data_IF_466344743285
#
_entry.id   IF_466344743285
#
_cell.length_a   1.000
_cell.length_b   1.000
_cell.length_c   1.000
_cell.angle_alpha   90.00
_cell.angle_beta   90.00
_cell.angle_gamma   90.00
#
_symmetry.space_group_name_H-M   'P 1'
#
loop_
_entity.id
_entity.type
_entity.pdbx_description
1 polymer ?
#
# COMPACT_ATOMS: atom_id res chain seq x y z
N UNK A 1 -82.76 -15.59 30.94
CA UNK A 1 -82.63 -16.79 30.99
C UNK A 1 -81.83 -16.76 32.16
N UNK A 2 -81.47 -16.26 32.95
CA UNK A 2 -81.86 -16.89 34.28
C UNK A 2 -80.62 -17.99 34.90
N UNK A 3 -79.72 -18.13 35.58
CA UNK A 3 -80.02 -17.96 37.20
C UNK A 3 -78.40 -18.48 37.84
N UNK A 4 -77.89 -17.58 38.19
CA UNK A 4 -77.91 -17.60 40.00
C UNK A 4 -77.68 -18.45 40.72
N UNK A 5 -76.60 -18.32 41.42
CA UNK A 5 -76.92 -18.17 43.08
C UNK A 5 -74.79 -18.92 43.29
N UNK A 6 -74.03 -18.17 43.93
CA UNK A 6 -74.07 -17.82 45.44
C UNK A 6 -73.56 -18.66 46.22
N UNK A 7 -72.47 -18.35 46.97
CA UNK A 7 -71.58 -19.04 48.59
C UNK A 7 -71.00 -20.14 48.75
N UNK A 8 -69.86 -19.73 49.52
CA UNK A 8 -69.59 -19.70 50.66
C UNK A 8 -68.10 -19.48 51.06
N UNK A 9 -67.75 -18.46 51.98
CA UNK A 9 -66.81 -18.35 52.48
C UNK A 9 -65.85 -19.70 53.61
N UNK A 10 -64.92 -19.79 53.57
CA UNK A 10 -64.36 -19.95 54.48
C UNK A 10 -62.86 -19.52 55.11
N UNK A 11 -62.50 -18.64 56.04
CA UNK A 11 -61.48 -18.24 56.39
C UNK A 11 -60.12 -19.29 56.90
N UNK A 12 -58.75 -18.97 56.68
CA UNK A 12 -57.82 -18.92 57.52
C UNK A 12 -56.56 -18.98 57.19
N UNK A 13 -56.33 -18.14 58.37
CA UNK A 13 -55.00 -17.28 58.42
C UNK A 13 -53.62 -18.42 58.21
N UNK A 14 -52.92 -17.18 57.49
CA UNK A 14 -51.39 -17.11 57.83
C UNK A 14 -50.25 -17.54 57.26
N UNK A 15 -49.86 -16.71 56.56
CA UNK A 15 -48.25 -16.45 56.70
C UNK A 15 -47.69 -15.14 55.76
N UNK A 16 -46.96 -14.22 56.32
CA UNK A 16 -46.26 -13.59 54.95
C UNK A 16 -45.02 -14.25 54.53
N UNK A 17 -44.95 -14.73 53.28
CA UNK A 17 -43.72 -14.15 52.36
C UNK A 17 -43.84 -13.44 52.02
N UNK A 18 -42.98 -12.46 51.68
CA UNK A 18 -42.61 -11.37 50.78
C UNK A 18 -41.77 -12.36 49.71
N UNK A 19 -42.51 -12.14 48.63
CA UNK A 19 -41.88 -12.60 47.16
C UNK A 19 -40.80 -11.43 46.57
N UNK A 20 -40.14 -11.16 46.96
CA UNK A 20 -39.32 -10.27 45.60
C UNK A 20 -39.33 -10.50 43.68
N UNK A 21 -40.55 -9.51 43.62
CA UNK A 21 -40.65 -9.80 42.12
C UNK A 21 -39.25 -9.31 41.95
N UNK A 22 -38.15 -9.82 41.43
CA UNK A 22 -37.06 -9.12 40.44
C UNK A 22 -37.25 -9.39 39.25
N UNK A 23 -37.52 -8.05 38.35
CA UNK A 23 -37.72 -7.65 37.37
C UNK A 23 -36.29 -7.58 36.53
N UNK A 24 -35.86 -8.84 35.91
CA UNK A 24 -34.69 -9.16 35.39
C UNK A 24 -34.83 -7.93 34.09
N UNK A 25 -34.02 -6.24 34.08
CA UNK A 25 -33.73 -6.07 33.20
C UNK A 25 -32.70 -6.83 32.09
N UNK A 26 -32.92 -7.10 31.27
CA UNK A 26 -32.14 -7.26 30.28
C UNK A 26 -31.45 -5.91 29.63
N UNK A 27 -30.43 -5.53 30.21
CA UNK A 27 -29.18 -4.51 29.78
C UNK A 27 -28.61 -5.23 28.98
N UNK A 28 -29.00 -5.64 27.76
CA UNK A 28 -28.12 -5.39 26.45
C UNK A 28 -26.55 -4.81 26.37
N UNK A 29 -26.19 -5.16 27.27
CA UNK A 29 -24.44 -4.65 27.37
C UNK A 29 -23.92 -4.92 25.46
N UNK A 30 -24.06 -4.20 24.70
CA UNK A 30 -23.31 -4.27 23.69
C UNK A 30 -22.23 -4.21 24.06
N UNK A 31 -21.33 -5.38 24.14
CA UNK A 31 -20.09 -5.20 23.94
C UNK A 31 -19.63 -4.93 23.17
N UNK A 32 -19.40 -3.52 22.64
CA UNK A 32 -17.97 -3.17 21.87
C UNK A 32 -16.74 -4.43 22.43
N UNK A 33 -16.64 -5.23 20.83
CA UNK A 33 -15.45 -5.83 20.90
C UNK A 33 -14.36 -5.36 20.72
N UNK A 34 -13.62 -3.94 21.79
CA UNK A 34 -12.59 -3.43 21.25
C UNK A 34 -11.39 -4.59 20.81
N UNK A 35 -11.42 -4.40 18.99
CA UNK A 35 -10.52 -5.42 18.62
C UNK A 35 -9.01 -4.72 19.58
N UNK A 36 -8.48 -5.65 20.09
CA UNK A 36 -7.28 -6.37 20.49
C UNK A 36 -6.25 -5.73 19.84
N UNK A 37 -5.87 -4.56 19.09
CA UNK A 37 -4.75 -4.30 18.26
C UNK A 37 -3.15 -4.46 19.10
N UNK A 38 -2.66 -5.45 18.11
CA UNK A 38 -1.51 -5.53 19.02
C UNK A 38 -0.28 -4.69 18.83
N UNK A 39 -0.26 -4.08 20.41
CA UNK A 39 0.53 -2.52 20.43
C UNK A 39 2.37 -2.83 20.28
N UNK A 40 1.91 -2.41 18.59
CA UNK A 40 3.62 -2.23 18.43
C UNK A 40 4.54 -1.08 19.04
N UNK A 41 5.61 -1.40 19.64
CA UNK A 41 6.15 -0.58 20.73
C UNK A 41 6.45 1.26 19.88
N UNK A 42 5.79 1.96 20.68
CA UNK A 42 6.12 3.39 20.53
C UNK A 42 7.61 3.61 19.57
N UNK A 43 7.40 3.31 18.30
CA UNK A 43 8.85 3.60 17.25
C UNK A 43 8.74 5.33 17.04
N UNK A 44 10.13 6.57 17.71
CA UNK A 44 10.23 7.57 17.53
C UNK A 44 10.39 7.67 16.30
N UNK A 45 9.46 7.76 15.24
CA UNK A 45 9.77 8.48 13.46
C UNK A 45 9.50 9.78 13.12
N UNK A 46 10.53 10.24 12.80
CA UNK A 46 10.34 11.75 12.83
C UNK A 46 9.80 12.05 10.99
N UNK A 47 9.01 12.09 11.31
CA UNK A 47 8.05 12.39 9.64
C UNK A 47 8.46 14.14 9.23
N UNK A 48 8.19 14.33 8.08
CA UNK A 48 8.85 13.29 6.94
C UNK A 48 10.30 12.94 7.02
N UNK A 49 10.26 11.87 6.43
CA UNK A 49 12.16 10.83 7.05
C UNK A 49 12.75 11.39 5.42
N UNK A 50 11.86 11.97 4.53
CA UNK A 50 12.99 12.49 3.51
C UNK A 50 11.43 13.31 2.43
N UNK A 51 12.02 14.63 2.57
CA UNK A 51 11.14 15.61 1.71
C UNK A 51 11.19 15.44 0.36
N UNK A 52 9.93 15.83 -0.27
CA UNK A 52 9.71 15.83 -1.97
C UNK A 52 10.58 14.84 -2.38
N UNK A 53 9.90 13.27 -2.30
CA UNK A 53 9.90 12.01 -2.50
C UNK A 53 8.37 11.27 -2.51
N UNK A 54 7.69 11.39 -3.68
CA UNK A 54 6.85 10.71 -3.69
C UNK A 54 7.26 9.30 -4.05
N UNK A 55 6.25 8.31 -4.22
CA UNK A 55 6.42 7.15 -4.29
C UNK A 55 7.76 6.22 -3.73
N UNK A 56 7.89 6.78 -2.40
CA UNK A 56 8.86 6.23 -1.93
C UNK A 56 8.93 4.18 -1.55
N UNK A 57 9.85 3.89 -2.35
CA UNK A 57 10.37 2.23 -2.00
C UNK A 57 11.62 2.18 -0.53
N UNK A 58 11.74 1.20 0.70
CA UNK A 58 12.43 1.46 1.68
C UNK A 58 12.79 -0.12 1.47
N UNK A 59 14.01 -0.62 0.94
CA UNK A 59 14.86 -1.77 1.22
C UNK A 59 16.06 -1.89 2.50
N UNK A 60 15.29 -2.80 3.64
CA UNK A 60 16.07 -2.79 4.47
C UNK A 60 16.95 -4.33 4.35
N UNK A 61 18.32 -4.04 4.14
CA UNK A 61 19.09 -4.60 4.18
C UNK A 61 19.61 -5.86 5.28
N UNK A 62 19.37 -7.04 5.20
CA UNK A 62 18.74 -8.10 5.70
C UNK A 62 20.73 -8.51 6.82
N UNK A 63 21.73 -8.18 6.10
CA UNK A 63 22.92 -8.21 7.18
C UNK A 63 23.33 -7.15 7.55
N UNK A 64 23.02 -5.85 7.40
CA UNK A 64 23.49 -4.64 8.07
C UNK A 64 22.31 -4.01 8.45
N UNK A 65 21.23 -4.11 8.07
CA UNK A 65 19.96 -3.95 9.08
C UNK A 65 20.35 -2.06 8.46
N UNK A 66 20.70 -1.93 7.57
CA UNK A 66 20.40 -0.24 6.88
C UNK A 66 19.31 -0.15 5.81
N UNK A 67 18.93 1.12 5.51
CA UNK A 67 18.02 1.14 4.93
C UNK A 67 18.22 1.75 3.60
N UNK A 68 17.71 1.16 2.55
CA UNK A 68 18.13 1.87 1.15
C UNK A 68 16.72 2.75 0.76
N UNK A 69 16.88 3.65 0.37
CA UNK A 69 15.82 4.64 -0.05
C UNK A 69 15.80 5.07 -1.27
N UNK A 70 14.68 5.48 -2.00
CA UNK A 70 14.69 5.47 -3.57
C UNK A 70 12.85 5.85 -3.48
N UNK A 71 12.96 6.94 -4.34
CA UNK A 71 11.76 7.58 -4.62
C UNK A 71 11.50 8.28 -5.96
N UNK A 72 10.51 8.54 -6.46
CA UNK A 72 10.27 9.53 -7.89
C UNK A 72 11.16 11.04 -7.37
N UNK A 73 12.26 11.35 -7.87
CA UNK A 73 12.47 12.63 -7.66
C UNK A 73 11.86 13.88 -8.22
N UNK A 74 11.70 14.87 -7.64
CA UNK A 74 10.83 16.53 -8.21
C UNK A 74 10.73 16.57 -9.32
N UNK A 75 11.90 16.49 -10.36
CA UNK A 75 12.52 16.95 -11.60
C UNK A 75 11.93 16.05 -12.73
N UNK A 76 11.56 14.89 -12.11
CA UNK A 76 11.13 13.27 -13.00
C UNK A 76 12.54 13.15 -14.76
N UNK A 77 13.54 13.04 -13.57
CA UNK A 77 14.95 13.18 -14.89
C UNK A 77 15.98 12.37 -14.00
N UNK A 78 16.07 11.60 -12.94
CA UNK A 78 17.18 11.02 -12.31
C UNK A 78 16.03 9.72 -11.77
N UNK A 79 17.04 9.13 -11.51
CA UNK A 79 17.15 8.25 -9.69
C UNK A 79 18.22 8.13 -8.92
N UNK A 80 17.43 8.37 -7.94
CA UNK A 80 18.54 8.76 -6.43
C UNK A 80 18.68 7.85 -5.84
N UNK A 81 19.56 7.33 -4.57
CA UNK A 81 20.01 6.62 -3.48
C UNK A 81 20.02 7.48 -2.59
N UNK A 82 19.60 6.80 -1.36
CA UNK A 82 19.87 7.28 0.04
C UNK A 82 20.02 6.37 0.66
N UNK A 83 20.92 6.15 1.89
CA UNK A 83 21.69 4.92 2.65
C UNK A 83 21.42 5.60 4.21
N UNK A 84 20.92 5.21 4.96
CA UNK A 84 21.15 4.95 6.24
C UNK A 84 20.79 3.44 7.36
N UNK A 85 21.43 3.96 8.58
CA UNK A 85 21.11 2.56 9.15
C UNK A 85 20.14 2.83 10.20
N UNK A 86 19.54 3.96 10.12
CA UNK A 86 18.26 4.50 10.97
C UNK A 86 17.50 5.10 10.12
N UNK A 87 16.20 5.01 10.57
CA UNK A 87 15.35 5.30 9.50
C UNK A 87 15.22 7.07 9.40
N UNK A 88 15.42 7.83 10.44
CA UNK A 88 15.31 8.76 10.91
C UNK A 88 16.84 9.32 10.24
N UNK A 89 17.87 9.08 10.26
CA UNK A 89 19.10 9.39 9.48
C UNK A 89 18.67 9.50 7.81
N UNK A 90 17.87 9.08 7.49
CA UNK A 90 17.20 9.24 5.92
C UNK A 90 17.06 10.76 5.23
N UNK A 91 16.57 11.58 6.45
CA UNK A 91 16.26 13.03 5.60
C UNK A 91 17.61 13.82 5.15
N UNK A 92 18.56 13.31 6.24
CA UNK A 92 20.03 13.88 6.63
C UNK A 92 20.83 13.52 5.36
N UNK A 93 20.88 11.49 4.95
CA UNK A 93 21.23 10.68 3.94
C UNK A 93 22.00 11.80 2.51
N UNK A 94 23.21 12.16 2.46
CA UNK A 94 23.14 12.32 1.00
C UNK A 94 22.85 11.74 0.12
N UNK A 95 21.62 12.46 -1.51
CA UNK A 95 21.30 11.68 -2.23
C UNK A 95 22.48 11.47 -3.29
N UNK A 96 22.70 10.37 -3.46
CA UNK A 96 23.67 9.82 -4.84
C UNK A 96 22.77 9.57 -6.13
N UNK A 97 23.04 10.45 -7.49
CA UNK A 97 22.56 10.44 -8.29
C UNK A 97 23.33 8.79 -9.11
N UNK A 98 21.70 8.01 -8.89
CA UNK A 98 22.42 6.77 -9.21
C UNK A 98 22.34 5.88 -11.48
N UNK A 99 21.17 6.91 -11.83
CA UNK A 99 21.12 7.04 -12.82
C UNK A 99 20.09 8.63 -13.59
N UNK A 100 20.44 8.79 -15.05
CA UNK A 100 19.89 9.76 -15.17
C UNK A 100 18.49 9.53 -16.67
N UNK A 101 17.94 9.87 -17.01
CA UNK A 101 17.04 10.00 -18.12
C UNK A 101 18.22 10.15 -19.36
N UNK A 102 17.54 9.57 -20.36
CA UNK A 102 17.81 9.54 -21.92
C UNK A 102 17.26 11.25 -22.31
N UNK A 103 18.72 11.65 -23.18
CA UNK A 103 18.08 12.66 -23.73
C UNK A 103 17.82 12.69 -25.23
N UNK A 104 17.37 11.15 -25.75
CA UNK A 104 16.15 10.79 -26.87
C UNK A 104 16.12 9.14 -26.80
N UNK A 105 14.73 9.00 -27.35
CA UNK A 105 14.14 8.03 -27.18
C UNK A 105 13.24 7.26 -25.62
N UNK A 106 13.41 6.33 -25.42
CA UNK A 106 12.71 5.80 -24.10
C UNK A 106 13.44 6.20 -23.22
N UNK A 107 13.13 6.32 -22.21
CA UNK A 107 13.93 6.45 -21.00
C UNK A 107 14.18 7.49 -21.03
N UNK A 108 13.40 8.90 -21.08
CA UNK A 108 13.52 10.35 -21.71
C UNK A 108 12.49 11.39 -20.74
N UNK A 109 11.87 10.86 -20.22
CA UNK A 109 10.62 11.32 -19.76
C UNK A 109 10.11 10.88 -18.38
N UNK A 110 9.62 11.32 -17.59
CA UNK A 110 8.62 10.97 -16.31
C UNK A 110 9.14 9.33 -15.96
N UNK A 111 10.25 9.54 -15.25
CA UNK A 111 11.36 8.99 -14.20
C UNK A 111 10.51 8.67 -12.84
N UNK A 112 9.51 8.02 -13.23
CA UNK A 112 8.77 7.41 -11.65
C UNK A 112 9.20 6.12 -10.82
N UNK A 113 8.22 6.30 -10.06
CA UNK A 113 8.20 5.25 -8.83
C UNK A 113 9.07 3.99 -8.63
N UNK A 114 10.32 4.42 -9.28
CA UNK A 114 11.64 3.60 -8.75
C UNK A 114 11.46 2.50 -7.54
N UNK A 115 11.24 1.26 -7.64
CA UNK A 115 11.61 0.38 -6.83
C UNK A 115 12.99 -0.36 -6.78
N UNK A 116 13.68 -0.53 -5.66
CA UNK A 116 14.61 -1.23 -5.29
C UNK A 116 14.17 -2.77 -4.77
N UNK A 117 14.29 -3.70 -5.72
CA UNK A 117 14.91 -4.97 -5.04
C UNK A 117 16.31 -5.94 -5.34
N UNK A 118 16.01 -6.95 -4.60
CA UNK A 118 17.13 -7.55 -4.23
C UNK A 118 17.05 -8.97 -4.48
N UNK A 119 17.51 -9.40 -5.30
CA UNK A 119 17.58 -11.17 -5.57
C UNK A 119 18.69 -11.71 -6.33
N UNK A 120 18.65 -12.76 -6.68
CA UNK A 120 19.92 -13.57 -7.51
C UNK A 120 20.97 -12.84 -7.15
N UNK A 121 21.31 -12.08 -6.19
CA UNK A 121 22.70 -11.54 -5.95
C UNK A 121 23.16 -10.62 -7.06
N UNK A 122 21.94 -9.83 -7.04
CA UNK A 122 21.59 -8.85 -8.01
C UNK A 122 20.56 -7.37 -7.74
N UNK A 123 20.77 -6.67 -7.51
CA UNK A 123 19.98 -5.70 -7.46
C UNK A 123 19.51 -5.19 -8.69
N UNK A 124 17.91 -4.93 -8.53
CA UNK A 124 17.24 -4.58 -9.47
C UNK A 124 16.54 -3.23 -9.37
N UNK A 125 16.30 -2.12 -10.10
CA UNK A 125 15.46 -1.39 -9.87
C UNK A 125 14.33 -1.09 -11.08
N UNK A 126 13.23 -1.25 -10.50
CA UNK A 126 12.08 -1.55 -11.72
C UNK A 126 11.63 0.16 -11.74
N UNK A 127 11.11 0.69 -13.04
CA UNK A 127 10.52 1.90 -12.57
C UNK A 127 9.89 2.22 -13.95
N UNK A 128 9.24 3.62 -13.70
CA UNK A 128 8.18 3.44 -15.29
C UNK A 128 9.01 4.95 -16.01
N UNK A 129 9.07 5.35 -17.05
CA UNK A 129 9.56 6.55 -17.51
C UNK A 129 9.08 6.20 -19.13
N UNK A 130 8.88 7.98 -19.89
CA UNK A 130 8.20 8.06 -21.30
C UNK A 130 9.07 7.79 -21.99
N UNK A 131 8.93 8.83 -23.06
CA UNK A 131 10.25 8.89 -24.49
C UNK A 131 10.24 10.46 -24.39
N UNK A 132 11.14 10.81 -24.93
CA UNK A 132 11.48 12.15 -25.28
C UNK A 132 10.45 12.64 -26.24
N UNK A 133 10.26 11.88 -27.55
CA UNK A 133 9.17 12.69 -28.45
C UNK A 133 7.75 12.61 -27.82
N UNK A 134 7.48 11.64 -27.40
CA UNK A 134 6.12 11.44 -26.49
C UNK A 134 6.27 11.20 -24.88
N UNK A 135 6.15 11.61 -24.21
CA UNK A 135 6.45 11.76 -22.71
C UNK A 135 5.21 10.96 -22.19
N UNK A 136 4.28 10.98 -22.43
CA UNK A 136 3.01 10.24 -22.16
C UNK A 136 3.02 8.56 -22.55
N UNK A 137 4.21 7.91 -23.23
CA UNK A 137 4.30 6.70 -23.63
C UNK A 137 5.12 6.28 -22.58
N UNK A 138 4.27 5.86 -21.48
CA UNK A 138 5.02 5.47 -20.22
C UNK A 138 4.72 4.07 -20.21
N UNK A 139 5.92 3.51 -19.79
CA UNK A 139 6.41 1.94 -19.68
C UNK A 139 7.63 1.69 -18.83
N UNK A 140 7.18 0.39 -18.36
CA UNK A 140 7.65 -0.33 -17.37
C UNK A 140 9.53 -0.25 -17.85
N UNK A 141 10.86 -0.33 -17.06
CA UNK A 141 11.89 -0.45 -17.32
C UNK A 141 12.47 -1.19 -16.07
N UNK A 142 13.76 -1.85 -16.81
CA UNK A 142 14.71 -2.04 -14.98
C UNK A 142 15.73 -1.42 -15.61
N UNK A 143 16.90 -1.56 -14.50
CA UNK A 143 17.99 -1.34 -14.26
C UNK A 143 18.83 -2.55 -13.22
N UNK A 144 19.99 -2.82 -13.45
CA UNK A 144 20.53 -3.98 -12.92
C UNK A 144 21.77 -3.58 -12.58
N UNK A 145 22.24 -4.27 -11.28
CA UNK A 145 23.99 -3.70 -10.50
C UNK A 145 24.18 -4.92 -9.79
N UNK A 146 25.60 -5.82 -10.23
CA UNK A 146 25.61 -6.89 -9.26
C UNK A 146 26.81 -6.35 -8.48
N UNK A 147 26.71 -5.08 -7.55
CA UNK A 147 27.98 -4.82 -6.71
C UNK A 147 26.92 -4.86 -5.34
N UNK A 148 28.11 -5.17 -4.27
CA UNK A 148 27.24 -5.49 -3.29
C UNK A 148 26.62 -4.18 -2.67
N UNK A 149 27.21 -3.46 -2.80
CA UNK A 149 26.44 -1.89 -2.15
C UNK A 149 25.63 -1.33 -3.46
N UNK A 150 24.43 -1.03 -3.39
CA UNK A 150 23.91 -0.87 -4.94
C UNK A 150 24.07 1.02 -5.33
N UNK A 151 24.50 1.98 -3.82
CA UNK A 151 25.14 3.06 -4.32
C UNK A 151 26.07 3.00 -5.02
N UNK A 152 27.12 1.91 -5.43
CA UNK A 152 28.54 2.01 -5.71
C UNK A 152 28.24 1.09 -7.37
N UNK A 153 29.18 0.82 -8.34
CA UNK A 153 29.24 0.52 -9.40
C UNK A 153 28.28 1.02 -10.06
N UNK A 154 28.23 0.41 -11.71
CA UNK A 154 27.72 0.75 -13.23
C UNK A 154 26.24 -0.04 -12.89
N UNK A 155 24.87 0.41 -13.16
CA UNK A 155 23.19 0.14 -13.43
C UNK A 155 23.55 0.20 -14.65
N UNK A 156 23.15 -1.03 -15.05
CA UNK A 156 22.81 -1.58 -16.55
C UNK A 156 21.28 -1.16 -16.53
N UNK A 157 20.88 -0.79 -18.34
CA UNK A 157 19.88 -1.03 -18.47
C UNK A 157 19.31 -1.93 -19.00
N UNK A 158 18.08 -2.91 -18.74
CA UNK A 158 17.85 -4.48 -19.23
C UNK A 158 16.96 -4.09 -19.94
N UNK A 159 16.31 -2.87 -19.86
CA UNK A 159 15.16 -2.68 -20.96
C UNK A 159 13.50 -2.99 -20.43
N UNK A 160 12.77 -2.45 -21.68
CA UNK A 160 11.30 -2.25 -21.37
C UNK A 160 10.84 -4.35 -20.62
N UNK A 161 10.22 -3.83 -19.75
CA UNK A 161 9.00 -5.26 -19.36
C UNK A 161 8.17 -4.85 -20.77
N UNK A 162 8.06 -5.82 -21.77
CA UNK A 162 7.44 -5.88 -22.57
C UNK A 162 5.82 -7.14 -21.80
N UNK A 163 4.87 -6.22 -22.00
CA UNK A 163 3.22 -6.67 -21.84
C UNK A 163 2.26 -7.38 -23.22
N UNK A 164 1.45 -7.90 -22.78
CA UNK A 164 1.23 -8.59 -24.10
C UNK A 164 0.19 -7.28 -24.67
N UNK A 165 -0.23 -6.72 -23.79
CA UNK A 165 -0.92 -5.26 -25.16
C UNK A 165 0.31 -4.32 -24.45
N UNK A 166 0.68 -3.28 -25.84
CA UNK A 166 1.62 -2.03 -25.26
C UNK A 166 0.44 -1.06 -25.59
N UNK A 167 0.77 -0.93 -24.09
CA UNK A 167 -0.15 0.54 -23.62
C UNK A 167 0.33 1.13 -22.70
N UNK A 168 0.09 2.33 -21.80
CA UNK A 168 0.62 2.89 -20.47
C UNK A 168 0.21 2.04 -19.68
N UNK A 169 1.86 2.34 -19.03
CA UNK A 169 1.99 1.08 -18.10
C UNK A 169 3.20 1.68 -17.19
N UNK A 170 2.94 1.28 -15.54
CA UNK A 170 3.88 1.82 -14.69
C UNK A 170 3.84 0.94 -13.37
N UNK A 171 4.17 1.68 -12.30
CA UNK A 171 4.35 0.95 -10.77
C UNK A 171 4.43 -0.48 -11.02
N UNK A 172 5.10 -0.76 -11.55
CA UNK A 172 6.06 -2.22 -11.47
C UNK A 172 6.73 -2.81 -10.34
N UNK A 173 5.75 -3.50 -9.53
CA UNK A 173 6.36 -4.36 -8.02
C UNK A 173 6.65 -5.88 -8.60
N UNK A 174 8.07 -5.99 -7.69
CA UNK A 174 7.96 -7.98 -7.55
C UNK A 174 7.80 -8.40 -6.83
N UNK A 175 7.07 -9.83 -6.34
CA UNK A 175 7.87 -10.39 -5.22
C UNK A 175 7.93 -12.15 -5.47
N UNK A 176 8.47 -12.36 -4.45
CA UNK A 176 8.53 -13.84 -4.24
C UNK A 176 7.42 -14.70 -3.59
N UNK A 177 6.67 -15.79 -4.00
CA UNK A 177 6.05 -16.64 -3.19
C UNK A 177 5.90 -18.29 -3.60
N UNK A 178 6.56 -19.14 -2.85
CA UNK A 178 6.64 -20.51 -3.32
C UNK A 178 7.27 -20.84 -4.08
N UNK A 179 8.41 -20.02 -4.01
CA UNK A 179 9.62 -20.38 -5.37
C UNK A 179 9.18 -20.23 -6.60
N UNK A 180 7.96 -19.53 -6.63
CA UNK A 180 7.97 -18.39 -8.27
C UNK A 180 7.95 -16.91 -7.65
N UNK A 181 7.97 -16.04 -8.74
CA UNK A 181 8.48 -14.44 -8.88
C UNK A 181 7.35 -14.24 -9.27
N UNK A 182 6.42 -12.99 -9.04
CA UNK A 182 5.30 -12.41 -9.50
C UNK A 182 5.79 -10.81 -10.03
N UNK A 183 5.16 -10.59 -10.99
CA UNK A 183 5.36 -9.22 -11.43
C UNK A 183 4.04 -8.38 -11.24
N UNK A 184 3.26 -7.69 -10.44
CA UNK A 184 2.29 -6.78 -10.37
C UNK A 184 2.61 -5.31 -10.85
N UNK A 185 1.44 -4.70 -11.89
CA UNK A 185 1.70 -3.56 -12.31
C UNK A 185 0.42 -3.09 -12.77
N UNK A 186 0.47 -1.38 -12.84
CA UNK A 186 -0.31 -0.64 -13.33
C UNK A 186 -0.33 -0.46 -15.02
N UNK A 187 -2.03 -1.09 -15.65
CA UNK A 187 -1.90 -0.61 -16.98
C UNK A 187 -3.02 -0.16 -17.36
N UNK A 188 -3.12 0.85 -18.85
CA UNK A 188 -4.45 1.36 -18.91
C UNK A 188 -4.63 -0.01 -20.23
N UNK A 189 -5.82 -0.43 -20.34
CA UNK A 189 -6.74 -0.76 -21.80
C UNK A 189 -7.41 -0.21 -22.66
N UNK A 190 -7.36 0.19 -23.32
CA UNK A 190 -7.86 1.01 -24.34
C UNK A 190 -9.49 0.08 -24.54
N UNK A 191 -9.78 -0.98 -24.55
CA UNK A 191 -10.75 -1.20 -24.60
C UNK A 191 -11.77 -0.78 -23.47
N UNK A 192 -11.65 -0.34 -22.16
CA UNK A 192 -11.83 0.19 -21.06
C UNK A 192 -12.13 1.70 -20.75
N UNK A 193 -12.68 2.11 -20.00
CA UNK A 193 -13.23 3.27 -19.57
C UNK A 193 -12.41 3.79 -18.20
N UNK A 194 -11.21 3.30 -17.98
CA UNK A 194 -10.15 3.81 -16.62
C UNK A 194 -8.74 4.06 -17.47
N UNK A 195 -8.66 4.76 -16.28
CA UNK A 195 -7.09 5.21 -16.63
C UNK A 195 -5.74 4.30 -16.65
N UNK A 196 -5.98 3.14 -15.50
CA UNK A 196 -5.16 2.06 -14.96
C UNK A 196 -6.03 1.33 -14.22
N UNK A 197 -5.63 -0.41 -14.11
CA UNK A 197 -5.89 -1.27 -13.52
C UNK A 197 -4.67 -1.79 -13.31
N UNK A 198 -4.91 -3.00 -12.21
CA UNK A 198 -3.43 -3.83 -11.78
C UNK A 198 -3.79 -5.01 -12.61
N UNK A 199 -2.66 -5.30 -12.74
CA UNK A 199 -2.15 -7.06 -13.47
C UNK A 199 -1.65 -7.47 -12.87
N UNK A 200 -1.32 -8.78 -12.80
CA UNK A 200 -0.21 -10.03 -12.51
C UNK A 200 -0.04 -11.06 -13.49
N UNK A 201 1.35 -11.33 -12.99
CA UNK A 201 1.53 -12.51 -13.94
C UNK A 201 2.89 -12.62 -13.40
N UNK A 202 3.31 -14.09 -13.48
CA UNK A 202 4.71 -14.49 -13.53
C UNK A 202 5.43 -14.12 -13.94
N UNK A 203 6.85 -14.37 -13.18
CA UNK A 203 8.56 -13.47 -14.11
C UNK A 203 9.09 -14.76 -14.74
N UNK A 204 9.61 -15.10 -15.75
CA UNK A 204 10.35 -16.04 -15.83
C UNK A 204 12.02 -15.65 -15.94
N UNK A 205 12.64 -13.81 -15.82
CA UNK A 205 13.36 -13.32 -15.46
C UNK A 205 12.92 -11.82 -15.19
N UNK A 206 14.02 -11.20 -14.48
CA UNK A 206 14.13 -9.98 -14.17
C UNK A 206 13.25 -9.09 -15.03
N UNK A 207 13.25 -8.97 -16.39
CA UNK A 207 12.63 -8.17 -17.26
C UNK A 207 11.46 -8.86 -18.16
N UNK A 208 11.39 -10.22 -18.18
CA UNK A 208 9.95 -10.93 -19.02
C UNK A 208 9.33 -11.51 -17.95
N UNK A 209 7.81 -10.94 -18.85
CA UNK A 209 6.81 -12.17 -17.48
C UNK A 209 6.42 -13.61 -18.46
N UNK A 210 5.85 -14.84 -17.83
CA UNK A 210 5.24 -15.36 -18.47
C UNK A 210 3.52 -16.15 -18.03
N UNK A 211 3.33 -17.09 -19.25
CA UNK A 211 2.12 -17.20 -18.71
C UNK A 211 0.85 -16.40 -19.09
N UNK A 212 -0.33 -16.46 -18.35
CA UNK A 212 -1.50 -15.84 -18.34
C UNK A 212 -1.16 -14.15 -17.70
N UNK A 213 -1.86 -13.16 -18.30
CA UNK A 213 -1.64 -12.17 -17.65
C UNK A 213 -3.19 -12.31 -16.90
N UNK A 214 -3.49 -11.78 -15.46
CA UNK A 214 -5.08 -11.53 -14.79
C UNK A 214 -5.12 -10.04 -14.18
N UNK A 215 -5.71 -9.44 -14.41
CA UNK A 215 -6.52 -8.58 -13.63
C UNK A 215 -6.79 -8.31 -12.59
N UNK A 216 -6.16 -8.02 -11.23
CA UNK A 216 -6.23 -8.47 -10.06
C UNK A 216 -7.34 -7.53 -9.65
N UNK A 217 -7.67 -6.30 -10.16
CA UNK A 217 -8.25 -5.04 -9.60
C UNK A 217 -8.70 -4.49 -10.39
N UNK A 218 -9.89 -3.60 -10.90
CA UNK A 218 -9.91 -2.14 -11.57
C UNK A 218 -10.69 -1.57 -10.94
N UNK A 219 -10.53 0.19 -11.08
CA UNK A 219 -11.12 1.03 -10.39
C UNK A 219 -12.53 1.12 -10.75
N UNK A 220 -12.94 0.47 -9.53
CA UNK A 220 -15.18 0.37 -9.45
C UNK A 220 -15.44 0.59 -8.38
N UNK A 221 -14.90 1.27 -7.72
CA UNK A 221 -15.33 2.07 -6.15
C UNK A 221 -15.49 3.83 -6.10
N UNK A 222 -16.28 4.14 -6.09
CA UNK A 222 -16.54 5.41 -5.77
C UNK A 222 -15.04 6.12 -4.98
N UNK A 223 -14.34 5.85 -4.48
CA UNK A 223 -13.74 6.38 -3.96
C UNK A 223 -12.09 6.13 -5.14
N UNK A 224 -12.23 5.44 -6.10
CA UNK A 224 -10.90 5.17 -6.70
C UNK A 224 -11.40 6.14 -8.24
N UNK A 225 -12.13 6.12 -8.12
CA UNK A 225 -13.11 7.05 -9.38
C UNK A 225 -12.71 8.67 -9.04
N UNK A 226 -12.23 8.77 -8.23
CA UNK A 226 -12.26 10.40 -7.90
C UNK A 226 -11.43 11.49 -8.47
N UNK A 227 -11.99 12.06 -9.85
CA UNK A 227 -10.52 12.88 -10.48
C UNK A 227 -10.24 12.03 -11.96
N UNK A 228 -9.65 11.15 -11.13
CA UNK A 228 -9.15 9.92 -12.31
C UNK A 228 -9.45 8.66 -11.86
N UNK A 229 -9.47 7.63 -13.07
CA UNK A 229 -10.04 6.31 -12.52
C UNK A 229 -8.64 5.41 -12.96
N UNK A 230 -8.02 5.20 -11.15
CA UNK A 230 -6.91 4.50 -11.47
C UNK A 230 -6.77 3.20 -10.40
N UNK A 231 -6.21 2.52 -10.97
CA UNK A 231 -5.80 1.60 -9.62
C UNK A 231 -4.40 1.69 -10.08
N UNK A 232 -3.20 1.45 -8.99
CA UNK A 232 -2.02 1.99 -9.32
C UNK A 232 -0.96 1.56 -8.02
N UNK A 233 0.33 1.80 -7.98
CA UNK A 233 1.33 2.00 -6.65
C UNK A 233 0.98 0.56 -5.49
N UNK A 234 1.01 -1.10 -6.12
CA UNK A 234 1.20 -1.79 -6.11
C UNK A 234 1.99 -2.07 -4.99
N UNK A 235 2.07 -2.81 -3.94
CA UNK A 235 2.91 -3.34 -3.13
C UNK A 235 2.31 -4.24 -1.82
N UNK A 236 3.51 -5.21 -2.12
CA UNK A 236 3.00 -6.89 -1.38
C UNK A 236 3.83 -7.01 0.05
N UNK A 237 2.88 -7.40 1.14
CA UNK A 237 2.76 -7.80 2.28
C UNK A 237 2.75 -9.14 2.72
N UNK A 238 3.31 -9.90 2.78
CA UNK A 238 2.87 -11.17 3.35
C UNK A 238 3.15 -11.63 4.79
N UNK A 239 2.09 -11.81 5.07
CA UNK A 239 2.13 -11.84 6.99
C UNK A 239 1.13 -12.89 7.15
N UNK A 240 1.03 -13.52 8.22
CA UNK A 240 -0.22 -14.21 8.55
C UNK A 240 -0.83 -14.71 8.20
N UNK A 241 -0.14 -16.04 7.35
CA UNK A 241 -0.82 -16.80 6.04
C UNK A 241 -1.68 -16.24 4.73
N UNK A 242 -1.46 -14.81 4.78
CA UNK A 242 -2.05 -14.19 3.92
C UNK A 242 -0.98 -13.45 2.84
N UNK A 243 -1.04 -13.42 1.42
CA UNK A 243 -0.40 -12.54 0.98
C UNK A 243 -1.36 -11.02 0.51
N UNK A 244 -0.85 -10.02 1.14
CA UNK A 244 -1.71 -8.62 0.81
C UNK A 244 -1.18 -7.43 -0.29
N UNK A 245 -2.11 -7.37 -1.08
CA UNK A 245 -1.50 -6.08 -1.67
C UNK A 245 -2.06 -4.63 -1.65
N UNK A 246 -1.18 -3.77 -1.44
CA UNK A 246 -1.79 -2.19 -0.94
C UNK A 246 -1.85 -2.22 -2.41
N UNK A 247 -3.01 -0.92 -2.95
CA UNK A 247 -2.31 -0.07 -3.98
C UNK A 247 -3.21 1.08 -3.93
N UNK A 248 -3.37 2.15 -4.76
CA UNK A 248 -3.57 3.51 -4.35
C UNK A 248 -4.61 3.47 -5.59
N UNK A 249 -5.85 4.16 -5.16
CA UNK A 249 -6.32 5.45 -6.39
C UNK A 249 -7.23 6.27 -6.38
N UNK A 250 -7.47 6.91 -6.81
CA UNK A 250 -8.43 8.26 -7.28
C UNK A 250 -6.74 9.35 -8.41
N UNK A 251 -7.22 10.72 -8.04
CA UNK A 251 -6.37 11.97 -8.49
C UNK A 251 -5.09 11.77 -7.04
N UNK A 252 -4.06 12.31 -7.77
CA UNK A 252 -2.81 12.61 -6.66
C UNK A 252 -2.59 13.57 -5.90
N UNK A 253 -4.19 13.94 -5.72
CA UNK A 253 -4.16 15.19 -5.03
C UNK A 253 -5.01 14.51 -3.44
N UNK A 254 -5.84 15.51 -2.75
CA UNK A 254 -6.06 15.14 -1.41
C UNK A 254 -7.22 13.94 -1.59
N UNK A 255 -7.59 13.44 -2.75
CA UNK A 255 -8.45 12.28 -3.02
C UNK A 255 -7.50 10.92 -2.97
N UNK A 256 -6.23 11.05 -3.04
CA UNK A 256 -5.09 10.02 -2.99
C UNK A 256 -5.50 9.22 -1.81
N UNK A 257 -5.77 7.70 -2.31
CA UNK A 257 -6.11 6.89 -0.86
C UNK A 257 -5.37 5.29 -1.42
N UNK A 258 -5.16 4.64 0.11
CA UNK A 258 -4.84 3.10 -0.29
C UNK A 258 -6.26 2.39 -0.46
N UNK A 259 -6.11 1.37 -0.98
CA UNK A 259 -6.88 0.05 -1.02
C UNK A 259 -6.03 -1.03 -0.86
N UNK A 260 -7.31 -2.22 -0.25
CA UNK A 260 -6.21 -3.38 -0.03
C UNK A 260 -6.83 -4.44 -0.30
N UNK A 261 -5.95 -5.51 -1.28
CA UNK A 261 -6.50 -7.10 -1.82
C UNK A 261 -5.77 -7.63 -0.88
N UNK A 262 -6.34 -9.02 -0.98
CA UNK A 262 -5.56 -9.83 0.08
C UNK A 262 -6.15 -11.45 -0.90
N UNK A 263 -5.10 -12.39 -0.33
CA UNK A 263 -5.86 -14.21 -1.07
C UNK A 263 -4.98 -14.90 0.62
N UNK A 264 -5.69 -15.91 0.49
CA UNK A 264 -4.74 -17.05 1.41
C UNK A 264 -3.27 -17.39 1.15
N UNK A 265 -2.10 -17.18 1.55
CA UNK A 265 -0.79 -17.46 0.85
C UNK A 265 -1.05 -18.99 0.67
N UNK A 266 -1.68 -20.10 1.02
CA UNK A 266 -1.63 -21.39 -0.12
C UNK A 266 -2.78 -21.43 -0.80
N UNK A 267 -3.54 -20.31 -1.49
CA UNK A 267 -4.17 -20.84 -2.39
C UNK A 267 -3.51 -20.14 -3.72
N UNK A 268 -3.86 -20.20 -5.19
CA UNK A 268 -3.44 -20.13 -6.20
C UNK A 268 -3.39 -18.49 -6.58
N UNK A 269 -2.27 -17.70 -6.77
CA UNK A 269 -2.73 -16.41 -6.34
C UNK A 269 -2.86 -15.67 -7.88
N UNK A 270 -2.87 -16.62 -8.70
CA UNK A 270 -3.21 -16.72 -10.52
C UNK A 270 -4.41 -16.91 -10.46
N UNK A 271 -5.48 -17.20 -9.61
CA UNK A 271 -6.63 -17.50 -9.53
C UNK A 271 -7.86 -15.97 -8.88
N UNK A 272 -8.06 -15.41 -9.79
CA UNK A 272 -8.83 -13.82 -9.09
C UNK A 272 -9.72 -14.13 -8.24
N UNK A 273 -10.41 -15.01 -7.93
CA UNK A 273 -11.35 -15.56 -7.39
C UNK A 273 -10.86 -16.12 -6.12
N UNK A 274 -9.40 -16.24 -5.72
CA UNK A 274 -9.13 -16.64 -3.95
C UNK A 274 -8.81 -14.65 -3.72
N UNK A 275 -8.83 -13.69 -4.83
CA UNK A 275 -8.52 -12.14 -4.28
C UNK A 275 -9.84 -11.45 -3.80
N UNK A 276 -9.49 -11.58 -2.72
CA UNK A 276 -10.36 -10.20 -2.04
C UNK A 276 -9.86 -8.86 -2.01
N UNK A 277 -11.01 -7.74 -1.68
CA UNK A 277 -10.59 -6.65 -2.36
C UNK A 277 -11.86 -5.82 -1.20
N UNK A 278 -11.27 -4.66 0.04
CA UNK A 278 -11.61 -4.30 0.12
C UNK A 278 -12.55 -2.98 -0.18
N UNK A 279 -13.96 -2.84 0.23
CA UNK A 279 -14.71 -2.10 -0.21
C UNK A 279 -14.48 -0.05 0.18
N UNK A 280 -14.00 0.14 1.32
CA UNK A 280 -13.53 1.15 1.30
C UNK A 280 -11.60 1.40 1.56
N UNK A 281 -10.99 2.39 1.37
CA UNK A 281 -9.87 2.83 1.53
C UNK A 281 -9.62 2.37 2.88
N UNK A 282 -8.55 1.75 2.81
CA UNK A 282 -7.54 0.94 4.18
C UNK A 282 -6.83 2.25 4.78
N UNK A 283 -6.35 3.66 3.98
CA UNK A 283 -6.08 4.64 4.52
C UNK A 283 -5.74 5.70 3.26
N UNK A 284 -6.31 6.82 4.07
CA UNK A 284 -6.99 8.03 3.19
C UNK A 284 -6.80 9.36 3.81
N UNK A 285 -6.70 10.64 3.43
CA UNK A 285 -6.30 12.22 3.72
C UNK A 285 -7.31 11.52 5.55
N UNK A 286 -6.78 12.52 6.14
CA UNK A 286 -6.98 12.63 7.43
C UNK A 286 -6.65 14.71 8.09
N UNK A 287 -7.62 15.35 7.97
CA UNK A 287 -7.60 16.67 8.04
C UNK A 287 -6.71 17.01 9.40
N UNK A 288 -7.39 16.44 10.37
CA UNK A 288 -6.92 16.59 11.82
C UNK A 288 -5.67 16.40 11.94
N UNK A 289 -5.11 15.26 11.10
CA UNK A 289 -2.89 15.08 11.65
C UNK A 289 -2.72 15.98 9.91
N UNK A 290 -3.30 16.40 9.39
CA UNK A 290 -2.74 17.60 8.13
C UNK A 290 -1.71 16.24 7.50
N UNK A 291 -2.68 15.12 7.32
CA UNK A 291 -2.13 14.32 5.58
C UNK A 291 -3.06 14.38 4.69
N UNK A 292 -2.55 14.95 3.40
CA UNK A 292 -3.50 14.89 2.10
C UNK A 292 -2.95 13.59 1.40
N UNK A 293 -4.11 13.03 0.86
CA UNK A 293 -3.49 12.02 -0.25
C UNK A 293 -2.91 10.89 -0.09
N UNK A 294 -2.59 10.38 1.20
CA UNK A 294 -1.40 9.65 1.70
C UNK A 294 -1.66 8.41 0.11
N UNK A 295 -0.33 7.36 0.07
CA UNK A 295 -0.84 6.61 -0.79
C UNK A 295 0.54 6.29 -1.54
N UNK A 296 0.66 5.36 -2.31
CA UNK A 296 1.87 4.53 -3.64
C UNK A 296 3.14 4.27 -2.39
N UNK A 297 2.18 3.79 -1.73
CA UNK A 297 2.83 2.68 -0.88
C UNK A 297 4.59 1.89 -0.55
N UNK A 298 5.21 1.54 -0.15
CA UNK A 298 5.76 0.12 -0.13
C UNK A 298 5.84 -0.05 1.45
N UNK A 299 6.79 -1.50 2.06
CA UNK A 299 7.03 -1.96 3.22
C UNK A 299 8.30 -2.21 3.58
N UNK A 300 8.52 -2.20 4.92
CA UNK A 300 9.95 -3.05 5.46
C UNK A 300 9.55 -2.95 6.73
N UNK A 301 10.72 -2.92 7.61
CA UNK A 301 10.66 -3.46 8.76
C UNK A 301 11.67 -2.24 9.48
N UNK A 302 11.07 -1.76 11.32
CA UNK A 302 11.77 -1.08 12.20
C UNK A 302 13.25 -1.40 12.21
N UNK A 303 14.32 -0.76 12.91
CA UNK A 303 15.16 -0.50 13.61
C UNK A 303 14.88 -2.36 14.38
N UNK A 304 14.21 -2.38 15.32
CA UNK A 304 13.63 -3.72 15.82
C UNK A 304 13.70 -5.03 15.49
N UNK A 305 13.81 -5.12 14.11
CA UNK A 305 13.85 -6.08 13.40
C UNK A 305 12.37 -7.02 13.26
N UNK A 306 11.29 -6.06 13.92
CA UNK A 306 9.95 -7.13 13.94
C UNK A 306 8.79 -6.25 13.29
N UNK A 307 9.39 -5.08 13.71
CA UNK A 307 7.82 -4.46 13.69
C UNK A 307 8.06 -3.45 12.15
N UNK A 308 6.72 -4.37 11.48
CA UNK A 308 6.30 -3.29 9.99
C UNK A 308 6.37 -2.24 10.22
N UNK A 309 6.61 -1.78 9.15
CA UNK A 309 6.10 -0.21 8.30
C UNK A 309 6.13 0.26 7.38
N UNK A 310 5.02 0.78 7.81
CA UNK A 310 3.91 1.54 6.04
C UNK A 310 4.98 2.75 5.79
N UNK A 311 5.35 2.60 4.76
CA UNK A 311 6.19 3.62 4.23
C UNK A 311 5.19 4.13 3.07
N UNK A 312 4.98 5.39 3.33
CA UNK A 312 4.26 6.38 1.94
C UNK A 312 4.14 7.56 2.13
N UNK A 313 3.79 8.39 0.63
CA UNK A 313 3.98 9.87 0.41
C UNK A 313 2.46 10.25 1.19
N UNK A 314 2.45 11.57 1.19
CA UNK A 314 1.72 12.42 1.47
C UNK A 314 1.74 14.10 1.44
N UNK A 315 0.59 14.63 1.42
CA UNK A 315 1.51 16.37 1.43
C UNK A 315 0.94 16.47 2.83
N UNK A 316 1.49 17.96 3.30
CA UNK A 316 0.32 18.49 4.49
C UNK A 316 -0.80 19.56 4.67
N UNK A 317 -1.12 19.81 3.33
CA UNK A 317 -2.06 20.77 2.86
C UNK A 317 -2.88 20.17 2.02
N UNK A 318 -4.25 20.59 2.05
CA UNK A 318 -4.94 20.79 1.06
C UNK A 318 -5.22 21.05 -0.60
N UNK A 319 -5.04 22.45 -0.26
CA UNK A 319 -5.07 22.85 -1.44
C UNK A 319 -3.55 23.16 -2.38
N UNK A 320 -3.94 22.57 -3.50
CA UNK A 320 -2.35 22.43 -4.53
C UNK A 320 -2.00 23.81 -5.24
N UNK A 321 -1.26 24.06 -5.68
CA UNK A 321 -0.63 25.30 -6.72
C UNK A 321 0.02 24.49 -7.67
N UNK A 322 -0.85 24.86 -9.44
CA UNK A 322 -0.97 24.01 -10.04
C UNK A 322 -1.52 22.53 -10.20
N UNK A 323 -1.15 21.79 -10.52
CA UNK A 323 -1.50 20.08 -11.18
C UNK A 323 -0.50 19.66 -10.04
N UNK A 324 -1.30 18.42 -9.38
CA UNK A 324 -1.00 17.66 -8.83
C UNK A 324 0.83 16.59 -9.00
N UNK A 325 0.78 16.82 -10.07
CA UNK A 325 1.70 16.33 -11.02
C UNK A 325 3.20 17.84 -10.61
N UNK A 326 2.79 18.85 -10.58
CA UNK A 326 3.65 19.43 -10.66
C UNK A 326 3.79 20.18 -9.37
N UNK A 327 3.05 19.65 -8.70
CA UNK A 327 3.54 19.64 -6.82
C UNK A 327 4.50 18.88 -6.23
N UNK A 328 5.39 19.55 -5.84
CA UNK A 328 7.10 18.57 -5.71
C UNK A 328 6.55 17.74 -3.79
N UNK A 329 5.63 18.48 -3.41
CA UNK A 329 5.69 18.27 -1.64
C UNK A 329 4.75 16.81 -1.62
N UNK A 330 4.82 15.93 -2.11
CA UNK A 330 4.22 14.27 -1.56
C UNK A 330 5.73 13.89 -1.06
N UNK A 331 5.50 14.06 -0.06
CA UNK A 331 6.49 13.78 1.17
C UNK A 331 6.81 12.58 2.00
N UNK A 332 7.86 12.12 1.89
CA UNK A 332 8.09 10.21 2.38
C UNK A 332 7.48 10.79 3.45
N UNK A 333 6.99 9.46 4.26
CA UNK A 333 6.83 9.25 5.80
C UNK A 333 6.83 7.29 6.15
N UNK A 334 6.89 7.15 7.18
CA UNK A 334 6.70 6.52 7.47
C UNK A 334 5.69 5.99 8.92
N UNK A 335 5.60 4.54 9.08
CA UNK A 335 4.43 4.81 10.71
C UNK A 335 4.28 3.21 10.92
N UNK A 336 4.15 2.91 11.64
CA UNK A 336 4.04 1.30 11.98
C UNK A 336 2.94 0.72 11.40
N UNK A 337 2.99 -0.82 11.03
CA UNK A 337 1.26 -1.27 10.82
C UNK A 337 1.11 -2.00 12.08
N UNK A 338 0.24 -1.96 12.52
CA UNK A 338 -0.64 -2.82 13.89
C UNK A 338 -1.29 -3.97 13.10
N UNK A 339 -1.57 -5.19 13.48
CA UNK A 339 -2.40 -6.31 13.34
C UNK A 339 -3.83 -6.18 14.37
N UNK A 340 -4.41 -6.91 13.61
CA UNK A 340 -6.00 -6.96 14.08
C UNK A 340 -5.84 -8.60 14.23
N UNK A 341 -7.07 -8.90 15.77
CA UNK A 341 -6.71 -10.35 15.65
C UNK A 341 -6.97 -11.68 14.84
N UNK A 342 -6.87 -11.08 13.98
CA UNK A 342 -7.77 -11.84 12.40
C UNK A 342 -6.08 -12.00 11.76
N UNK A 343 -4.93 -11.15 11.81
CA UNK A 343 -4.14 -10.62 11.09
C UNK A 343 -4.26 -10.44 10.20
N UNK A 344 -5.07 -9.32 9.73
CA UNK A 344 -4.94 -8.34 9.09
C UNK A 344 -4.49 -7.00 9.50
N UNK A 345 -3.70 -6.06 8.50
CA UNK A 345 -2.79 -4.81 8.68
C UNK A 345 -4.04 -3.66 8.99
N UNK A 346 -3.61 -2.87 9.83
CA UNK A 346 -4.26 -1.47 10.46
C UNK A 346 -3.20 -0.75 10.14
N UNK A 347 -3.78 0.13 9.18
CA UNK A 347 -3.07 1.52 8.97
C UNK A 347 -2.98 2.26 9.85
N UNK A 348 -4.79 2.80 10.58
CA UNK A 348 -4.94 3.64 11.27
C UNK A 348 -4.48 3.25 12.57
N UNK A 349 -4.27 4.66 13.65
CA UNK A 349 -3.94 4.71 14.98
C UNK A 349 -4.40 6.01 15.52
N UNK A 350 -5.06 6.20 16.49
CA UNK A 350 -5.46 7.39 17.20
C UNK A 350 -4.52 8.07 18.15
N UNK A 351 -2.78 7.30 17.52
CA UNK A 351 -1.70 7.96 17.97
C UNK A 351 -1.16 8.87 16.86
N UNK A 352 -1.59 9.42 15.81
CA UNK A 352 -0.86 10.14 14.92
C UNK A 352 0.58 9.82 14.36
N UNK A 353 0.92 10.43 13.46
CA UNK A 353 2.21 10.23 12.12
C UNK A 353 3.10 10.74 13.20
#
# INVERSE_FOLDING_TARGET
>A
MLIIQSYHLAQRKGLYTAGLLLSYWFFGMLAHAESLVSFAPRLNIDNPIVLQRADPWIYREPQTGCYQFIGTSPLFDQIELRSACRLNDLKLAESKVIWKKHQKGNMGAHIWAPELHYFNQTWYIYFAAGDVEDPWRIRMYVLANSNADPAQGEWQELGQIKTPVDSFSLDATTFEHKGKRYLIWAQMDAARTYNSALLMAEMDSPVSIRGPVVTLTEPTLDWEIQGYKVNEGAAVLIRHGKVFVTYSGAATDHRYAMGLLWADADSDLMEVKNWHKSAKPVFATDAELGRYGPGHNSFTVAEDGVTDLLIYHSRDYLELKGSPLSDPNRHARARPIYWDVQGFPVFFSDQGD
#
